data_IF_745730354924
#
_entry.id   IF_745730354924
#
_cell.length_a   1.000
_cell.length_b   1.000
_cell.length_c   1.000
_cell.angle_alpha   90.00
_cell.angle_beta   90.00
_cell.angle_gamma   90.00
#
_symmetry.space_group_name_H-M   'P 1'
#
loop_
_entity.id
_entity.type
_entity.pdbx_description
1 polymer ?
#
# COMPACT_ATOMS: atom_id res chain seq x y z
N UNK A 1 19.23 -13.67 17.63
CA UNK A 1 19.13 -12.81 18.96
C UNK A 1 17.95 -13.61 19.62
N UNK A 2 18.87 -13.57 20.73
CA UNK A 2 18.35 -14.13 21.87
C UNK A 2 17.19 -13.31 22.38
N UNK A 3 16.37 -14.12 23.43
CA UNK A 3 14.94 -13.41 23.56
C UNK A 3 14.93 -11.57 24.57
N UNK A 4 16.14 -11.62 24.73
CA UNK A 4 16.21 -10.42 25.77
C UNK A 4 16.39 -9.22 24.88
N UNK A 5 16.82 -9.23 23.78
CA UNK A 5 16.60 -7.98 22.71
C UNK A 5 15.04 -7.63 22.42
N UNK A 6 14.81 -8.71 22.23
CA UNK A 6 12.70 -8.59 22.06
C UNK A 6 11.87 -7.62 23.54
N UNK A 7 12.60 -7.44 24.40
CA UNK A 7 12.10 -7.06 25.83
C UNK A 7 12.48 -5.78 25.39
N UNK A 8 13.36 -5.37 24.94
CA UNK A 8 14.00 -3.98 24.41
C UNK A 8 12.83 -2.69 24.43
N UNK A 9 13.06 -1.56 25.16
CA UNK A 9 11.79 -0.58 24.64
C UNK A 9 12.50 0.89 24.29
N UNK A 10 11.46 1.52 23.52
CA UNK A 10 11.84 2.32 22.76
C UNK A 10 11.56 3.18 23.83
N UNK A 11 12.12 4.39 23.29
CA UNK A 11 12.05 5.41 24.38
C UNK A 11 10.31 5.70 24.18
N UNK A 12 9.66 5.78 23.38
CA UNK A 12 8.12 5.41 23.79
C UNK A 12 7.43 4.45 24.30
N UNK A 13 8.29 3.58 24.96
CA UNK A 13 7.83 2.53 25.51
C UNK A 13 7.33 1.44 24.75
N UNK A 14 7.34 1.98 23.43
CA UNK A 14 6.92 0.16 23.21
C UNK A 14 8.17 -0.88 22.51
N UNK A 15 8.03 -2.13 23.13
CA UNK A 15 8.55 -3.68 23.38
C UNK A 15 8.21 -3.84 21.37
N UNK A 16 9.75 -4.85 21.13
CA UNK A 16 9.67 -4.79 20.02
C UNK A 16 8.55 -6.12 20.20
N UNK A 17 8.74 -6.70 20.87
CA UNK A 17 7.44 -8.08 20.81
C UNK A 17 5.82 -7.11 20.89
N UNK A 18 5.71 -5.80 21.29
CA UNK A 18 4.96 -5.08 21.36
C UNK A 18 4.61 -4.47 19.75
N UNK A 19 5.28 -4.22 19.16
CA UNK A 19 5.47 -3.60 18.14
C UNK A 19 5.12 -5.22 16.84
N UNK A 20 5.59 -6.04 17.03
CA UNK A 20 4.50 -7.47 16.22
C UNK A 20 3.68 -6.95 16.70
N UNK A 21 2.82 -7.01 17.73
CA UNK A 21 1.32 -7.54 17.92
C UNK A 21 0.64 -5.74 17.37
N UNK A 22 1.81 -4.87 17.69
CA UNK A 22 0.79 -3.41 16.91
C UNK A 22 0.82 -4.15 14.48
N UNK A 23 1.70 -4.65 14.24
CA UNK A 23 1.60 -4.94 12.83
C UNK A 23 0.67 -5.69 12.62
N UNK A 24 0.02 -6.93 13.81
CA UNK A 24 -0.36 -8.00 13.66
C UNK A 24 -2.03 -7.22 13.48
N UNK A 25 -2.74 -6.26 14.36
CA UNK A 25 -3.27 -5.46 14.59
C UNK A 25 -4.12 -4.68 13.46
N UNK A 26 -2.98 -4.21 13.14
CA UNK A 26 -2.41 -3.07 11.85
C UNK A 26 -3.10 -3.91 10.30
N UNK A 27 -2.01 -5.09 10.35
CA UNK A 27 -2.88 -5.92 9.09
C UNK A 27 -4.01 -6.57 9.11
N UNK A 28 -4.73 -7.03 10.45
CA UNK A 28 -5.88 -7.15 10.20
C UNK A 28 -7.09 -6.04 10.09
N UNK A 29 -6.67 -4.79 10.63
CA UNK A 29 -7.88 -3.69 10.08
C UNK A 29 -7.42 -3.07 8.92
N UNK A 30 -6.20 -3.36 8.04
CA UNK A 30 -6.33 -3.70 6.68
C UNK A 30 -7.58 -4.40 5.69
N UNK A 31 -6.65 -5.46 6.16
CA UNK A 31 -7.60 -6.46 6.08
C UNK A 31 -9.24 -6.68 5.91
N UNK A 32 -9.99 -6.23 7.33
CA UNK A 32 -11.10 -5.96 7.52
C UNK A 32 -11.27 -4.99 6.44
N UNK A 33 -10.70 -3.82 6.41
CA UNK A 33 -11.03 -2.81 5.10
C UNK A 33 -11.13 -3.01 3.74
N UNK A 34 -10.16 -3.47 3.47
CA UNK A 34 -9.97 -4.40 1.73
C UNK A 34 -11.18 -5.11 1.74
N UNK A 35 -11.84 -6.11 2.75
CA UNK A 35 -12.80 -7.41 2.19
C UNK A 35 -14.23 -6.28 2.42
N UNK A 36 -14.45 -5.13 3.33
CA UNK A 36 -15.42 -4.57 3.30
C UNK A 36 -15.73 -3.54 1.85
N UNK A 37 -14.53 -3.18 1.46
CA UNK A 37 -14.76 -2.54 0.11
C UNK A 37 -14.95 -3.39 -0.77
N UNK A 38 -14.44 -4.75 -0.88
CA UNK A 38 -14.97 -5.61 -1.64
C UNK A 38 -16.50 -5.97 -2.01
N UNK A 39 -16.98 -6.15 -0.56
CA UNK A 39 -18.58 -7.02 -0.21
C UNK A 39 -19.29 -5.72 -0.95
N UNK A 40 -18.89 -3.72 -0.53
CA UNK A 40 -19.95 -3.06 -0.22
C UNK A 40 -20.06 -1.77 -0.97
N UNK A 41 -18.94 -2.04 -2.09
CA UNK A 41 -18.86 -0.79 -3.04
C UNK A 41 -19.73 -1.31 -3.85
N UNK A 42 -19.77 -0.13 -5.03
CA UNK A 42 -20.60 -0.40 -6.49
C UNK A 42 -19.62 -0.80 -7.55
N UNK A 43 -20.10 -1.15 -8.45
CA UNK A 43 -19.05 -1.18 -9.97
C UNK A 43 -18.63 -0.12 -10.82
N UNK A 44 -18.32 1.32 -9.68
CA UNK A 44 -18.60 2.34 -10.34
C UNK A 44 -17.12 2.35 -10.99
N UNK A 45 -16.70 2.76 -12.40
CA UNK A 45 -15.64 3.16 -13.07
C UNK A 45 -15.22 4.37 -13.80
N UNK A 46 -14.17 4.93 -13.41
CA UNK A 46 -13.61 6.02 -14.64
C UNK A 46 -13.01 5.69 -15.69
N UNK A 47 -12.97 6.38 -16.81
CA UNK A 47 -12.25 5.82 -17.66
C UNK A 47 -10.84 6.32 -18.02
N UNK A 48 -10.23 5.51 -18.19
CA UNK A 48 -8.43 5.64 -18.58
C UNK A 48 -8.24 5.88 -20.01
N UNK A 49 -7.98 7.18 -20.55
CA UNK A 49 -8.13 7.79 -22.00
C UNK A 49 -6.44 8.04 -22.49
N UNK A 50 -6.06 7.87 -23.64
CA UNK A 50 -5.20 8.16 -24.11
C UNK A 50 -5.37 9.39 -25.85
N UNK A 51 -4.93 10.60 -25.55
CA UNK A 51 -5.29 12.01 -26.91
C UNK A 51 -3.56 10.96 -27.55
N UNK A 52 -4.02 10.38 -29.22
CA UNK A 52 -2.84 10.30 -29.86
C UNK A 52 -2.97 11.59 -31.40
N UNK A 53 -1.70 11.55 -31.80
CA UNK A 53 -0.85 12.47 -33.04
C UNK A 53 -0.69 11.69 -33.58
N UNK A 54 -1.63 11.83 -34.69
CA UNK A 54 -1.19 11.02 -36.21
C UNK A 54 -0.60 12.44 -37.14
N UNK A 55 0.04 13.04 -36.49
CA UNK A 55 1.05 14.44 -37.11
C UNK A 55 2.30 14.33 -36.87
N UNK A 56 2.87 15.22 -37.45
CA UNK A 56 4.85 15.73 -36.85
C UNK A 56 4.42 16.40 -35.60
N UNK A 57 5.64 16.62 -34.83
CA UNK A 57 5.69 17.43 -33.52
C UNK A 57 5.20 18.64 -33.94
N UNK A 58 3.94 19.14 -32.97
CA UNK A 58 3.09 20.84 -33.08
C UNK A 58 1.85 20.18 -33.82
N UNK A 59 1.54 19.02 -34.37
CA UNK A 59 0.24 18.65 -34.50
C UNK A 59 -0.88 18.74 -33.18
N UNK A 60 -2.03 18.86 -33.33
CA UNK A 60 -3.10 18.62 -32.44
C UNK A 60 -3.15 17.53 -31.75
N UNK A 61 -3.36 17.41 -30.52
CA UNK A 61 -4.03 15.59 -30.30
C UNK A 61 -5.36 15.37 -31.26
N UNK A 62 -5.88 14.65 -31.23
CA UNK A 62 -6.96 14.24 -31.61
C UNK A 62 -8.02 13.84 -30.50
N UNK A 63 -9.40 13.35 -30.49
CA UNK A 63 -9.98 13.40 -29.10
C UNK A 63 -9.76 12.14 -28.33
N UNK A 64 -9.44 12.33 -27.39
CA UNK A 64 -9.11 11.38 -25.98
C UNK A 64 -9.95 9.84 -26.54
N UNK A 65 -8.97 8.82 -26.79
CA UNK A 65 -10.19 7.77 -26.57
C UNK A 65 -10.32 7.07 -25.17
N UNK A 66 -11.09 6.06 -25.08
CA UNK A 66 -10.72 5.12 -23.92
C UNK A 66 -10.65 3.88 -24.32
N UNK A 67 -9.12 4.24 -23.60
CA UNK A 67 -8.26 2.51 -23.45
C UNK A 67 -8.49 1.96 -22.79
N UNK A 68 -9.09 1.88 -21.30
CA UNK A 68 -10.39 0.61 -20.60
C UNK A 68 -10.84 2.04 -19.29
N UNK A 69 -11.37 1.04 -18.78
CA UNK A 69 -12.07 1.61 -17.49
C UNK A 69 -11.64 1.16 -16.13
N UNK A 70 -11.41 1.56 -15.54
CA UNK A 70 -10.86 1.90 -14.25
C UNK A 70 -12.00 1.79 -12.97
N UNK A 71 -12.47 0.43 -12.37
CA UNK A 71 -13.24 -0.03 -11.30
C UNK A 71 -12.35 0.67 -10.26
N UNK A 72 -12.77 2.26 -9.39
CA UNK A 72 -12.24 2.57 -8.37
C UNK A 72 -12.59 1.74 -7.37
N UNK A 73 -13.18 0.38 -6.93
CA UNK A 73 -13.47 -0.04 -5.74
C UNK A 73 -12.13 -1.06 -5.40
N UNK A 74 -11.18 -1.53 -6.96
CA UNK A 74 -10.31 -2.67 -6.81
C UNK A 74 -8.65 -1.58 -6.90
N UNK A 75 -8.76 -0.25 -7.08
CA UNK A 75 -7.58 -0.26 -6.66
C UNK A 75 -7.58 0.37 -4.74
N UNK A 76 -8.80 0.69 -4.48
CA UNK A 76 -8.57 1.10 -3.46
C UNK A 76 -8.47 -0.52 -2.53
N UNK A 77 -9.12 -1.28 -2.79
CA UNK A 77 -9.13 -2.43 -2.12
C UNK A 77 -7.68 -3.08 -2.45
N UNK A 78 -6.97 -2.84 -3.76
CA UNK A 78 -5.50 -3.37 -3.39
C UNK A 78 -4.71 -2.56 -2.68
N UNK A 79 -4.62 -0.95 -2.29
CA UNK A 79 -3.56 -0.32 -2.01
C UNK A 79 -3.96 -1.17 -0.05
N UNK A 80 -5.25 -1.08 0.01
CA UNK A 80 -5.38 -2.07 1.45
C UNK A 80 -4.81 -3.85 1.48
N UNK A 81 -4.74 -3.91 0.48
CA UNK A 81 -4.32 -5.26 0.40
C UNK A 81 -2.85 -5.30 0.65
N UNK A 82 -2.22 -4.68 0.10
CA UNK A 82 -0.80 -4.13 0.39
C UNK A 82 -0.87 -3.82 1.75
N UNK A 83 -0.94 -2.83 2.30
CA UNK A 83 -0.54 -2.68 3.47
C UNK A 83 -0.89 -3.61 4.35
N UNK A 84 -1.81 -4.66 4.63
CA UNK A 84 -2.08 -6.07 4.93
C UNK A 84 -1.06 -6.86 4.96
N UNK A 85 -0.76 -6.81 3.50
CA UNK A 85 0.66 -8.10 3.32
C UNK A 85 1.65 -7.97 3.79
N UNK A 86 2.02 -6.44 3.78
CA UNK A 86 3.46 -6.09 4.37
C UNK A 86 3.44 -5.93 5.47
N UNK A 87 2.29 -5.57 6.61
CA UNK A 87 2.46 -6.08 8.22
C UNK A 87 2.17 -7.29 8.44
N UNK A 88 1.73 -8.50 7.92
CA UNK A 88 1.73 -9.82 8.00
C UNK A 88 3.15 -10.19 7.45
N UNK A 89 3.89 -9.46 6.80
CA UNK A 89 5.34 -9.76 5.92
C UNK A 89 6.09 -9.38 7.55
N UNK A 90 6.20 -8.31 7.41
CA UNK A 90 6.87 -7.79 8.83
C UNK A 90 6.97 -8.52 9.92
N UNK A 91 5.47 -8.96 10.39
CA UNK A 91 4.80 -9.47 11.77
C UNK A 91 5.24 -11.10 11.38
N UNK A 92 5.61 -11.31 10.24
CA UNK A 92 5.88 -13.51 10.22
C UNK A 92 7.48 -13.64 10.71
N UNK A 93 7.69 -14.84 11.28
CA UNK A 93 8.33 -15.05 11.94
C UNK A 93 10.13 -15.31 10.79
N UNK A 94 9.70 -15.05 10.00
CA UNK A 94 11.03 -15.54 8.33
C UNK A 94 11.16 -13.79 8.80
N UNK A 95 10.85 -13.19 8.58
CA UNK A 95 11.20 -11.32 8.34
C UNK A 95 11.41 -10.02 9.62
N UNK A 96 10.57 -11.12 10.74
CA UNK A 96 10.41 -10.04 11.72
C UNK A 96 11.66 -10.06 12.47
N UNK A 97 13.41 -10.84 12.34
CA UNK A 97 14.13 -10.29 12.54
C UNK A 97 14.78 -9.46 12.19
N UNK A 98 15.00 -9.64 10.69
CA UNK A 98 15.26 -8.30 9.37
C UNK A 98 14.52 -7.17 9.64
N UNK A 99 13.09 -6.73 10.17
CA UNK A 99 12.44 -5.44 10.56
C UNK A 99 12.90 -5.20 11.83
N UNK A 100 12.84 -5.62 12.54
CA UNK A 100 13.68 -5.20 14.12
C UNK A 100 15.00 -4.68 14.09
N UNK A 101 15.94 -5.64 13.27
CA UNK A 101 17.47 -5.48 13.02
C UNK A 101 17.86 -4.13 12.02
N UNK A 102 16.87 -3.55 10.89
CA UNK A 102 16.63 -2.70 10.45
C UNK A 102 15.74 -1.28 11.57
N UNK A 103 15.09 -1.36 12.00
CA UNK A 103 14.61 -0.71 13.10
C UNK A 103 15.68 0.10 14.04
N UNK A 104 16.79 -0.70 14.43
CA UNK A 104 17.89 -0.65 15.50
C UNK A 104 18.90 -0.22 14.84
N UNK A 105 18.53 0.06 13.63
CA UNK A 105 19.49 1.06 12.50
C UNK A 105 19.18 2.06 12.29
N UNK A 106 18.69 2.40 12.62
CA UNK A 106 17.43 3.83 12.37
C UNK A 106 16.71 3.70 10.77
N UNK A 107 16.63 2.60 10.10
CA UNK A 107 15.91 2.19 8.91
C UNK A 107 14.30 1.47 8.93
N UNK A 108 13.20 1.96 7.91
CA UNK A 108 12.55 0.79 7.75
C UNK A 108 12.34 0.59 6.05
N UNK A 109 13.02 -0.07 5.53
CA UNK A 109 12.63 -0.91 4.04
C UNK A 109 11.66 -1.07 3.79
N UNK A 110 10.82 -2.38 4.37
CA UNK A 110 9.57 -3.01 4.31
C UNK A 110 8.61 -1.58 3.81
N UNK A 111 8.80 -0.12 5.18
CA UNK A 111 7.78 0.77 5.04
C UNK A 111 8.17 1.49 3.59
N UNK A 112 8.84 1.78 3.44
CA UNK A 112 9.40 2.29 1.60
C UNK A 112 9.26 1.77 0.45
N UNK A 113 9.02 0.43 0.41
CA UNK A 113 8.69 -0.69 -0.37
C UNK A 113 7.04 -0.73 -0.58
N UNK A 114 6.44 -1.04 0.32
CA UNK A 114 5.02 -1.11 0.44
C UNK A 114 4.48 0.57 -0.15
N UNK A 115 5.31 1.64 0.72
CA UNK A 115 4.13 3.08 0.43
C UNK A 115 4.54 3.18 -1.29
N UNK A 116 6.01 2.43 -1.86
CA UNK A 116 5.99 3.62 -3.06
C UNK A 116 5.47 2.54 -4.15
N UNK A 117 4.30 1.84 -3.12
CA UNK A 117 3.56 0.78 -4.05
C UNK A 117 2.09 1.47 -3.64
N UNK A 118 1.66 1.33 -2.69
CA UNK A 118 0.21 1.61 -1.91
C UNK A 118 0.25 3.08 -2.08
N UNK A 119 1.05 3.78 -1.99
CA UNK A 119 1.03 5.64 -2.14
C UNK A 119 0.51 5.90 -3.66
N UNK A 120 1.61 5.13 -4.52
CA UNK A 120 1.04 5.34 -6.23
C UNK A 120 -0.05 4.97 -6.43
N UNK A 121 -0.48 3.73 -6.25
CA UNK A 121 -2.47 3.65 -6.18
C UNK A 121 -3.03 4.60 -6.04
N UNK A 122 -2.61 5.13 -4.81
CA UNK A 122 -3.78 6.05 -3.67
C UNK A 122 -3.40 7.45 -4.64
N UNK A 123 -2.62 7.75 -5.39
CA UNK A 123 -2.49 9.28 -5.90
C UNK A 123 -3.03 8.57 -7.32
N UNK A 124 -2.72 7.87 -7.91
CA UNK A 124 -3.64 7.69 -9.00
C UNK A 124 -5.05 7.58 -8.99
N UNK A 125 -5.59 7.27 -7.87
CA UNK A 125 -7.00 6.96 -7.57
C UNK A 125 -7.30 8.34 -7.70
N UNK A 126 -6.74 9.71 -6.50
CA UNK A 126 -7.16 10.75 -6.75
C UNK A 126 -6.99 11.38 -7.66
N UNK A 127 -5.87 11.47 -8.55
CA UNK A 127 -6.08 12.03 -9.68
C UNK A 127 -7.35 11.68 -10.70
N UNK A 128 -7.69 10.06 -10.55
CA UNK A 128 -8.88 10.25 -11.23
C UNK A 128 -10.32 10.82 -11.10
N UNK A 129 -10.16 11.12 -9.80
CA UNK A 129 -11.53 12.15 -9.32
C UNK A 129 -11.39 13.82 -9.45
N UNK A 130 -10.37 13.93 -9.70
CA UNK A 130 -10.33 15.53 -10.00
C UNK A 130 -10.88 16.20 -11.13
#
# INVERSE_FOLDING_TARGET
MDGTDLKAKSETGISFAGLRKLNLVAGFAHLAQMVLVLVLASDFSLPITAAYVFGPPGTPPNDPVTIFESRIAWGVALFFALSAFFHFVVASRWFYPRYVGGLQSGHNYFRWVEYSLSSSIMIVLIAQIT
#
